data_IF_206311725559
#
_entry.id   IF_206311725559
#
_cell.length_a   1.000
_cell.length_b   1.000
_cell.length_c   1.000
_cell.angle_alpha   90.00
_cell.angle_beta   90.00
_cell.angle_gamma   90.00
#
_symmetry.space_group_name_H-M   'P 1'
#
loop_
_entity.id
_entity.type
_entity.pdbx_description
1 polymer ?
#
# COMPACT_ATOMS: atom_id res chain seq x y z
N UNK A 1 -11.95 0.10 30.38
CA UNK A 1 -13.36 -1.38 30.22
C UNK A 1 -14.75 -0.93 29.42
N UNK A 2 -14.64 0.33 28.58
CA UNK A 2 -16.11 0.46 27.48
C UNK A 2 -16.25 0.34 26.31
N UNK A 3 -14.79 0.16 25.67
CA UNK A 3 -14.38 -0.11 24.77
C UNK A 3 -15.35 -0.57 23.75
N UNK A 4 -15.17 -2.13 24.62
CA UNK A 4 -16.27 -3.54 24.11
C UNK A 4 -17.62 -3.12 23.84
N UNK A 5 -18.37 -2.29 24.77
CA UNK A 5 -19.74 -1.89 24.51
C UNK A 5 -19.96 -0.89 23.69
N UNK A 6 -18.73 -0.23 23.70
CA UNK A 6 -19.43 0.64 22.06
C UNK A 6 -18.96 0.50 20.89
N UNK A 7 -17.66 -0.60 20.90
CA UNK A 7 -17.72 -1.46 19.62
C UNK A 7 -19.35 -2.49 19.27
N UNK A 8 -20.05 -2.66 20.39
CA UNK A 8 -21.15 -3.65 20.25
C UNK A 8 -22.27 -2.85 20.20
N UNK A 9 -22.40 -1.97 20.44
CA UNK A 9 -22.91 -0.61 20.00
C UNK A 9 -22.84 -0.58 18.65
N UNK A 10 -21.88 -0.16 17.89
CA UNK A 10 -21.34 0.10 16.60
C UNK A 10 -21.83 -1.06 15.68
N UNK A 11 -21.19 -2.50 15.94
CA UNK A 11 -21.71 -3.46 15.46
C UNK A 11 -23.06 -3.84 15.33
N UNK A 12 -24.55 -3.11 16.17
CA UNK A 12 -25.52 -3.27 16.05
C UNK A 12 -26.01 -2.23 15.15
N UNK A 13 -25.15 -1.11 15.08
CA UNK A 13 -25.70 -0.06 13.97
C UNK A 13 -26.52 1.14 14.61
N UNK A 14 -26.30 1.20 16.41
CA UNK A 14 -26.23 2.07 17.23
C UNK A 14 -25.86 3.01 17.16
N UNK A 15 -24.39 2.98 16.66
CA UNK A 15 -23.17 4.08 16.79
C UNK A 15 -22.93 4.04 15.12
N UNK A 16 -23.29 5.34 14.13
CA UNK A 16 -23.00 5.60 13.03
C UNK A 16 -21.54 5.90 13.34
N UNK A 17 -20.95 6.25 13.72
CA UNK A 17 -20.16 7.27 13.99
C UNK A 17 -18.64 6.38 14.46
N UNK A 18 -18.98 5.03 14.61
CA UNK A 18 -17.98 4.15 14.97
C UNK A 18 -18.06 3.10 14.02
N UNK A 19 -16.86 2.62 13.16
CA UNK A 19 -17.10 1.62 12.13
C UNK A 19 -16.96 0.57 12.87
N UNK A 20 -17.90 -0.65 12.35
CA UNK A 20 -17.84 -1.85 12.73
C UNK A 20 -16.81 -3.09 13.12
N UNK A 21 -17.02 -3.98 13.11
CA UNK A 21 -15.80 -4.36 13.75
C UNK A 21 -15.51 -4.82 12.24
N UNK A 22 -16.17 -5.66 11.53
CA UNK A 22 -16.13 -5.84 9.94
C UNK A 22 -15.24 -4.38 9.31
N UNK A 23 -15.58 -3.87 9.16
CA UNK A 23 -14.99 -2.60 8.37
C UNK A 23 -13.95 -2.19 8.82
N UNK A 24 -13.54 -2.34 10.34
CA UNK A 24 -12.23 -2.10 10.64
C UNK A 24 -11.04 -3.37 10.32
N UNK A 25 -11.77 -4.42 10.39
CA UNK A 25 -10.57 -5.25 9.45
C UNK A 25 -10.66 -5.21 8.00
N UNK A 26 -11.68 -5.04 7.43
CA UNK A 26 -11.04 -4.67 5.83
C UNK A 26 -10.33 -3.86 5.63
N UNK A 27 -10.39 -2.25 6.72
CA UNK A 27 -9.53 -1.47 6.59
C UNK A 27 -8.27 -1.64 6.66
N UNK A 28 -8.35 -2.35 7.50
CA UNK A 28 -6.89 -2.66 7.89
C UNK A 28 -6.04 -3.44 7.22
N UNK A 29 -6.58 -4.65 6.14
CA UNK A 29 -6.31 -5.10 5.11
C UNK A 29 -5.90 -4.46 4.11
N UNK A 30 -6.70 -3.64 3.54
CA UNK A 30 -6.71 -2.43 2.33
C UNK A 30 -5.35 -1.80 2.54
N UNK A 31 -4.91 -1.41 4.18
CA UNK A 31 -3.78 -0.64 4.19
C UNK A 31 -2.18 -0.86 3.92
N UNK A 32 -2.53 -2.38 4.78
CA UNK A 32 -1.16 -3.62 4.48
C UNK A 32 -1.05 -3.76 3.14
N UNK A 33 -2.15 -4.34 2.38
CA UNK A 33 -2.05 -4.15 1.05
C UNK A 33 -1.84 -2.90 0.29
N UNK A 34 -2.14 -1.89 0.17
CA UNK A 34 -1.90 -0.64 -0.14
C UNK A 34 -0.09 -0.14 0.19
N UNK A 35 0.10 -0.58 1.55
CA UNK A 35 1.58 -0.33 1.67
C UNK A 35 2.51 -1.70 1.09
N UNK A 36 2.57 -2.72 0.93
CA UNK A 36 2.70 -4.06 -0.11
C UNK A 36 2.94 -2.95 -1.71
N UNK A 37 2.22 -2.76 -2.42
CA UNK A 37 1.42 -1.84 -3.61
C UNK A 37 2.59 -0.52 -3.71
N UNK A 38 2.61 -0.22 -2.80
CA UNK A 38 3.56 1.20 -2.74
C UNK A 38 5.00 0.62 -2.72
N UNK A 39 5.28 0.11 -1.77
CA UNK A 39 6.65 -0.93 -2.10
C UNK A 39 7.22 -1.21 -3.39
N UNK A 40 6.28 -2.23 -4.13
CA UNK A 40 6.42 -3.26 -4.88
C UNK A 40 6.56 -2.11 -5.91
N UNK A 41 5.56 -0.84 -5.89
CA UNK A 41 5.84 0.05 -7.28
C UNK A 41 7.19 1.14 -7.20
N UNK A 42 7.79 1.38 -6.13
CA UNK A 42 8.79 1.78 -5.50
C UNK A 42 9.78 1.16 -6.16
N UNK A 43 10.13 -0.49 -6.12
CA UNK A 43 10.88 -1.21 -6.49
C UNK A 43 11.26 -1.20 -7.98
N UNK A 44 9.59 -1.40 -8.63
CA UNK A 44 9.76 -1.02 -10.34
C UNK A 44 9.90 0.33 -10.67
N UNK A 45 10.10 1.27 -9.77
CA UNK A 45 10.36 3.02 -10.57
C UNK A 45 11.76 2.83 -10.57
N UNK A 46 12.52 1.70 -9.49
CA UNK A 46 13.69 2.21 -8.73
C UNK A 46 14.57 1.60 -10.35
N UNK A 47 13.92 0.04 -10.75
CA UNK A 47 14.48 -0.66 -11.97
C UNK A 47 13.95 -0.27 -13.12
N UNK A 48 13.05 1.05 -13.81
CA UNK A 48 13.39 1.38 -14.43
C UNK A 48 14.04 2.34 -14.80
N UNK A 49 14.68 3.22 -13.67
CA UNK A 49 15.35 4.48 -13.67
C UNK A 49 17.12 3.94 -14.11
N UNK A 50 16.90 2.54 -13.41
CA UNK A 50 18.30 1.69 -13.68
C UNK A 50 18.74 1.27 -15.29
N UNK A 51 17.54 0.66 -16.15
CA UNK A 51 17.42 0.28 -17.22
C UNK A 51 17.91 1.19 -17.94
N UNK A 52 16.60 2.45 -18.00
CA UNK A 52 16.95 3.57 -18.29
C UNK A 52 18.55 4.24 -18.95
N UNK A 53 18.99 4.21 -17.78
CA UNK A 53 20.34 4.75 -17.62
C UNK A 53 21.20 3.50 -18.76
N UNK A 54 21.01 2.06 -18.71
CA UNK A 54 21.79 1.28 -19.21
C UNK A 54 21.69 1.47 -20.14
N UNK A 55 20.61 1.75 -21.43
CA UNK A 55 20.32 2.15 -22.31
C UNK A 55 20.60 3.28 -23.30
N UNK A 56 20.80 4.52 -22.40
CA UNK A 56 21.12 5.60 -22.94
C UNK A 56 22.51 5.50 -22.45
N UNK A 57 23.50 4.63 -22.58
CA UNK A 57 25.14 4.43 -22.20
C UNK A 57 25.33 4.49 -24.05
N UNK A 58 26.10 5.53 -24.88
CA UNK A 58 26.67 5.15 -25.76
C UNK A 58 27.52 3.60 -25.53
N UNK A 59 27.31 3.07 -26.75
CA UNK A 59 28.22 2.02 -27.05
C UNK A 59 29.12 2.87 -27.87
N UNK A 60 29.98 2.93 -26.97
CA UNK A 60 31.52 3.62 -28.18
C UNK A 60 32.28 2.38 -28.32
N UNK A 61 31.81 2.29 -30.07
CA UNK A 61 32.73 1.11 -30.56
C UNK A 61 34.14 1.63 -30.28
N UNK A 62 35.03 0.95 -30.30
CA UNK A 62 36.23 1.50 -30.49
C UNK A 62 36.68 1.63 -31.59
N UNK A 63 36.93 2.26 -32.32
CA UNK A 63 37.61 3.00 -33.26
C UNK A 63 39.00 2.10 -33.64
N UNK A 64 39.25 1.31 -34.27
CA UNK A 64 40.32 0.89 -34.40
C UNK A 64 41.22 0.92 -35.81
#
# INVERSE_FOLDING_TARGET
>A
MRNWVRQAEADQGDRPDLLITAEKSELAQLREEKAELRRANEILKAASVFFAKELDQPRTRPTR
#
